data_IF_849636508919
#
_entry.id   IF_849636508919
#
_cell.length_a   1.000
_cell.length_b   1.000
_cell.length_c   1.000
_cell.angle_alpha   90.00
_cell.angle_beta   90.00
_cell.angle_gamma   90.00
#
_symmetry.space_group_name_H-M   'P 1'
#
loop_
_entity.id
_entity.type
_entity.pdbx_description
1 polymer ?
#
# COMPACT_ATOMS: atom_id res chain seq x y z
N UNK A 1 16.41 -4.79 16.18
CA UNK A 1 15.04 -4.90 17.23
C UNK A 1 14.46 -6.27 15.91
N UNK A 2 13.89 -7.02 16.99
CA UNK A 2 13.11 -8.23 16.34
C UNK A 2 12.15 -8.43 15.47
N UNK A 3 11.68 -9.14 14.66
CA UNK A 3 10.86 -8.93 13.98
C UNK A 3 9.65 -9.75 14.49
N UNK A 4 7.93 -9.16 14.44
CA UNK A 4 6.68 -9.91 15.05
C UNK A 4 6.15 -10.45 14.19
N UNK A 5 6.42 -11.64 13.51
CA UNK A 5 5.31 -12.22 12.65
C UNK A 5 4.10 -13.08 13.39
N UNK A 6 3.12 -13.21 13.10
CA UNK A 6 1.76 -14.11 14.08
C UNK A 6 2.08 -15.29 12.98
N UNK A 7 1.99 -16.27 13.83
CA UNK A 7 2.34 -17.93 13.34
C UNK A 7 1.04 -18.05 12.30
N UNK A 8 0.00 -17.37 12.26
CA UNK A 8 -0.67 -17.74 10.98
C UNK A 8 -0.64 -16.92 10.08
N UNK A 9 0.24 -16.06 9.73
CA UNK A 9 0.94 -15.15 8.56
C UNK A 9 1.53 -16.36 7.65
N UNK A 10 1.09 -16.36 6.42
CA UNK A 10 1.19 -17.30 5.38
C UNK A 10 2.53 -16.29 4.12
N UNK A 11 3.49 -16.29 4.54
CA UNK A 11 4.74 -15.76 3.77
C UNK A 11 5.13 -16.02 2.61
N UNK A 12 5.19 -15.83 1.66
CA UNK A 12 5.71 -16.68 0.07
C UNK A 12 6.60 -16.71 -0.43
N UNK A 13 7.39 -17.16 -1.50
CA UNK A 13 8.84 -17.24 -1.52
C UNK A 13 8.91 -15.70 -1.94
N UNK A 14 10.31 -15.18 -2.16
CA UNK A 14 10.79 -13.66 -2.37
C UNK A 14 10.59 -12.86 -1.52
N UNK A 15 10.28 -12.75 -0.40
CA UNK A 15 9.60 -12.15 0.40
C UNK A 15 10.84 -11.86 1.43
N UNK A 16 11.68 -10.77 1.20
CA UNK A 16 12.37 -9.65 2.27
C UNK A 16 11.82 -8.90 3.50
N UNK A 17 11.98 -9.46 4.53
CA UNK A 17 11.06 -8.43 5.54
C UNK A 17 12.71 -7.94 6.64
N UNK A 18 12.55 -6.49 6.74
CA UNK A 18 13.24 -5.96 7.40
C UNK A 18 13.33 -5.77 8.87
N UNK A 19 14.20 -5.47 9.47
CA UNK A 19 14.32 -5.77 10.98
C UNK A 19 13.08 -4.35 11.28
N UNK A 20 12.22 -5.17 12.40
CA UNK A 20 10.93 -4.06 13.28
C UNK A 20 10.02 -4.34 13.23
N UNK A 21 9.61 -4.97 11.79
CA UNK A 21 8.53 -5.60 11.22
C UNK A 21 7.26 -6.09 11.92
N UNK A 22 6.77 -5.85 11.65
CA UNK A 22 5.16 -6.45 12.21
C UNK A 22 4.34 -6.97 11.45
N UNK A 23 3.72 -8.32 11.44
CA UNK A 23 3.04 -8.82 10.69
C UNK A 23 1.95 -9.72 11.52
N UNK A 24 0.71 -9.19 11.33
CA UNK A 24 -0.03 -9.57 12.08
C UNK A 24 -1.45 -11.04 11.65
N UNK A 25 -2.14 -11.43 12.26
CA UNK A 25 -2.53 -12.46 12.01
C UNK A 25 -3.08 -12.83 10.75
N UNK A 26 -3.44 -13.56 9.86
CA UNK A 26 -3.92 -14.19 8.78
C UNK A 26 -3.07 -13.40 7.48
N UNK A 27 -2.31 -12.35 7.57
CA UNK A 27 -1.67 -11.92 6.12
C UNK A 27 -1.25 -13.03 5.29
N UNK A 28 -1.71 -12.88 3.70
CA UNK A 28 -0.78 -13.13 2.74
C UNK A 28 0.11 -12.37 2.14
N UNK A 29 1.23 -12.87 1.62
CA UNK A 29 2.26 -11.48 1.54
C UNK A 29 3.24 -12.83 0.35
N UNK A 30 3.75 -11.96 -1.23
CA UNK A 30 4.11 -12.73 -2.02
C UNK A 30 4.33 -13.95 -2.92
N UNK A 31 2.91 -14.12 -2.49
CA UNK A 31 2.04 -15.12 -3.79
C UNK A 31 2.16 -14.22 -5.34
N UNK A 32 1.96 -15.21 -6.61
CA UNK A 32 2.15 -15.28 -7.94
C UNK A 32 1.09 -13.40 -7.62
N UNK A 33 1.22 -12.71 -8.17
CA UNK A 33 0.49 -11.86 -9.07
C UNK A 33 -0.82 -12.33 -9.67
N UNK A 34 -2.15 -11.56 -9.17
CA UNK A 34 -3.53 -12.13 -9.84
C UNK A 34 -3.36 -11.09 -10.86
N UNK A 35 -2.70 -11.15 -11.99
CA UNK A 35 -2.57 -10.93 -13.16
C UNK A 35 -2.78 -12.41 -14.43
N UNK A 36 -3.94 -12.32 -15.07
CA UNK A 36 -4.36 -13.59 -16.04
C UNK A 36 -2.91 -13.31 -17.06
N UNK A 37 -2.51 -14.31 -17.15
CA UNK A 37 -0.88 -14.81 -17.76
C UNK A 37 0.36 -14.42 -17.48
N UNK A 38 0.32 -14.05 -16.41
CA UNK A 38 1.46 -13.55 -15.64
C UNK A 38 1.61 -14.65 -13.94
N UNK A 39 0.61 -15.54 -14.09
CA UNK A 39 0.88 -16.53 -12.57
C UNK A 39 1.83 -17.12 -12.22
N UNK A 40 3.20 -17.29 -13.37
CA UNK A 40 4.65 -17.90 -13.22
C UNK A 40 5.47 -16.88 -12.80
N UNK A 41 5.02 -15.78 -12.97
CA UNK A 41 5.95 -14.56 -12.92
C UNK A 41 5.75 -14.35 -10.56
N UNK A 42 7.02 -14.18 -10.14
CA UNK A 42 7.05 -13.74 -9.11
C UNK A 42 8.46 -13.19 -8.67
N UNK A 43 8.43 -11.46 -8.80
CA UNK A 43 9.73 -10.58 -8.34
C UNK A 43 9.57 -10.79 -7.00
N UNK A 44 8.75 -11.39 -6.05
CA UNK A 44 8.43 -11.26 -4.58
C UNK A 44 8.50 -9.67 -3.81
N UNK A 45 8.49 -9.67 -2.63
CA UNK A 45 8.11 -8.50 -1.79
C UNK A 45 9.06 -8.31 -0.80
N UNK A 46 9.41 -6.56 -0.69
CA UNK A 46 10.18 -6.41 -0.16
C UNK A 46 9.79 -5.50 1.05
N UNK A 47 9.49 -5.49 2.48
CA UNK A 47 8.72 -5.18 3.43
C UNK A 47 9.86 -3.96 4.63
N UNK A 48 9.90 -3.06 3.93
CA UNK A 48 11.04 -2.17 4.80
C UNK A 48 10.63 -1.95 6.71
N UNK A 49 12.10 -1.73 6.94
CA UNK A 49 11.80 -1.65 8.58
C UNK A 49 10.73 -0.88 9.16
N UNK A 50 10.37 -1.57 10.59
CA UNK A 50 9.39 -0.44 11.39
C UNK A 50 7.76 -0.45 10.88
N UNK A 51 7.61 -0.97 9.74
CA UNK A 51 6.45 -1.38 9.19
C UNK A 51 5.63 -2.01 9.46
N UNK A 52 4.31 -1.58 9.67
CA UNK A 52 3.07 -2.75 10.46
C UNK A 52 2.10 -3.37 9.76
N UNK A 53 1.81 -4.32 9.56
CA UNK A 53 0.83 -4.85 8.68
C UNK A 53 -0.24 -5.66 10.20
N UNK A 54 -1.20 -4.91 10.01
CA UNK A 54 -1.82 -5.03 11.53
C UNK A 54 -2.75 -6.77 11.51
N UNK A 55 -3.16 -7.27 10.20
CA UNK A 55 -3.91 -8.83 10.02
C UNK A 55 -4.53 -8.64 8.74
N UNK A 56 -4.93 -9.70 7.99
CA UNK A 56 -5.34 -10.15 7.18
C UNK A 56 -5.26 -8.91 5.37
N UNK A 57 -3.95 -8.69 6.03
CA UNK A 57 -3.28 -8.00 4.77
C UNK A 57 -2.75 -8.85 3.60
N UNK A 58 -3.19 -8.48 2.09
CA UNK A 58 -2.52 -9.40 1.54
C UNK A 58 -1.42 -8.62 0.17
N UNK A 59 -0.38 -9.12 0.19
CA UNK A 59 0.54 -8.52 -0.90
C UNK A 59 0.90 -9.63 -1.66
N UNK A 60 0.68 -9.43 -3.11
CA UNK A 60 1.22 -9.94 -4.62
C UNK A 60 2.63 -9.51 -4.54
N UNK A 61 3.32 -10.62 -4.93
CA UNK A 61 4.49 -10.49 -5.33
C UNK A 61 4.92 -9.74 -6.98
N UNK A 62 5.40 -9.11 -7.22
CA UNK A 62 5.55 -8.37 -8.54
C UNK A 62 5.85 -9.18 -9.47
N UNK A 63 5.14 -8.90 -10.48
CA UNK A 63 5.20 -9.73 -12.12
C UNK A 63 6.58 -9.03 -12.84
N UNK A 64 6.90 -7.74 -13.35
CA UNK A 64 7.63 -7.09 -13.87
C UNK A 64 8.95 -6.48 -12.69
N UNK A 65 8.61 -5.73 -11.70
CA UNK A 65 9.17 -5.73 -10.93
C UNK A 65 8.97 -6.20 -9.05
N UNK A 66 9.76 -6.02 -8.41
CA UNK A 66 9.20 -6.32 -6.95
C UNK A 66 8.44 -5.21 -6.41
N UNK A 67 7.14 -5.80 -5.36
CA UNK A 67 6.07 -4.84 -4.83
C UNK A 67 7.13 -4.83 -3.68
N UNK A 68 6.65 -3.57 -3.54
CA UNK A 68 7.98 -2.75 -2.46
C UNK A 68 6.61 -1.85 -1.22
N UNK A 69 7.14 -1.92 -0.37
CA UNK A 69 6.45 -0.90 1.05
C UNK A 69 7.53 -0.64 1.95
N UNK A 70 7.67 0.68 1.41
CA UNK A 70 8.32 1.55 2.45
C UNK A 70 8.92 1.52 3.80
N UNK A 71 9.60 2.10 4.39
CA UNK A 71 9.71 2.01 5.73
C UNK A 71 8.27 2.35 6.69
N UNK A 72 8.31 2.08 8.38
CA UNK A 72 6.96 3.09 8.67
C UNK A 72 5.46 3.03 8.68
N UNK A 73 5.36 2.21 7.49
CA UNK A 73 4.18 2.15 6.57
C UNK A 73 3.06 1.65 7.98
N UNK A 74 1.77 1.90 7.98
CA UNK A 74 1.07 1.70 8.90
C UNK A 74 -0.36 0.88 7.50
N UNK A 75 -0.42 -0.33 7.61
CA UNK A 75 -1.04 -1.31 6.32
C UNK A 75 -2.06 -1.58 7.81
N UNK A 76 -3.28 -1.46 7.41
CA UNK A 76 -4.66 -1.92 8.34
C UNK A 76 -5.42 -3.15 7.49
N UNK A 77 -5.95 -4.12 8.60
CA UNK A 77 -7.20 -5.27 7.92
C UNK A 77 -7.53 -5.01 7.02
N UNK A 78 -7.45 -6.20 6.06
CA UNK A 78 -8.33 -6.20 5.06
C UNK A 78 -7.63 -4.95 3.71
N UNK A 79 -6.69 -4.80 3.47
CA UNK A 79 -6.05 -3.75 2.80
C UNK A 79 -5.25 -4.68 2.23
N UNK A 80 -5.07 -4.44 0.84
CA UNK A 80 -5.06 -5.07 -0.71
C UNK A 80 -3.70 -4.13 -1.45
N UNK A 81 -2.75 -4.75 -1.82
CA UNK A 81 -1.66 -4.39 -2.11
C UNK A 81 -1.69 -5.42 -3.58
N UNK A 82 -1.61 -5.13 -4.87
CA UNK A 82 -1.43 -5.65 -5.91
C UNK A 82 -0.38 -5.73 -6.34
N UNK A 83 0.26 -6.53 -7.34
CA UNK A 83 2.01 -6.84 -7.65
C UNK A 83 2.29 -5.19 -8.30
N UNK A 84 3.60 -5.19 -8.23
CA UNK A 84 4.60 -4.13 -8.94
C UNK A 84 4.28 -2.54 -7.91
N UNK A 85 3.32 -2.62 -6.80
CA UNK A 85 3.38 -1.41 -6.87
C UNK A 85 4.73 -0.89 -5.20
N UNK A 86 4.79 0.26 -5.17
CA UNK A 86 5.96 1.07 -4.77
C UNK A 86 5.41 1.83 -3.47
N UNK A 87 5.64 1.73 -2.48
CA UNK A 87 5.22 2.40 -1.16
C UNK A 87 6.23 3.29 -0.47
N UNK A 88 6.11 4.58 -0.64
CA UNK A 88 7.07 5.48 -0.02
C UNK A 88 6.70 5.39 1.36
N UNK A 89 7.56 6.13 2.31
CA UNK A 89 7.68 6.39 3.95
C UNK A 89 6.62 6.83 4.59
N UNK A 90 6.17 6.01 5.38
CA UNK A 90 4.92 6.12 6.70
C UNK A 90 3.74 6.38 6.06
N UNK A 91 3.40 5.83 5.05
CA UNK A 91 2.50 5.35 4.16
C UNK A 91 1.31 5.08 5.00
N UNK A 92 -0.15 5.07 5.23
CA UNK A 92 -0.83 4.65 5.58
C UNK A 92 -2.22 3.97 5.14
N UNK A 93 -2.06 2.92 5.34
CA UNK A 93 -3.32 2.49 4.44
C UNK A 93 -4.45 1.97 5.71
N UNK A 94 -5.58 2.44 5.73
CA UNK A 94 -6.61 2.27 6.89
C UNK A 94 -7.35 0.81 5.76
N UNK A 95 -8.69 0.38 6.54
CA UNK A 95 -8.86 -0.24 6.24
C UNK A 95 -9.95 -0.95 4.99
N UNK A 96 -9.73 -2.05 4.23
CA UNK A 96 -10.11 -2.41 2.87
C UNK A 96 -9.34 -1.09 2.05
N UNK A 97 -8.65 -0.53 2.29
CA UNK A 97 -8.30 0.06 1.09
C UNK A 97 -7.19 -1.16 0.24
N UNK A 98 -7.05 -0.56 -1.04
CA UNK A 98 -6.93 -1.44 -2.41
C UNK A 98 -5.97 -0.48 -3.00
N UNK A 99 -4.71 -1.39 -3.52
CA UNK A 99 -3.88 -0.39 -4.97
C UNK A 99 -3.99 -1.54 -5.82
N UNK A 100 -4.72 -1.10 -6.98
CA UNK A 100 -4.60 -2.08 -8.38
C UNK A 100 -2.72 -2.06 -8.60
N UNK A 101 -2.28 -2.65 -9.72
CA UNK A 101 -1.15 -3.19 -10.25
C UNK A 101 -0.62 -1.74 -10.13
N UNK A 102 1.10 -1.83 -10.22
CA UNK A 102 1.78 -0.81 -10.78
C UNK A 102 1.32 0.61 -10.11
N UNK A 103 0.97 0.81 -8.91
CA UNK A 103 0.68 2.30 -8.38
C UNK A 103 2.11 2.58 -7.72
N UNK A 104 2.24 3.87 -8.00
CA UNK A 104 3.18 4.28 -6.99
C UNK A 104 2.95 4.99 -5.62
N UNK A 105 2.74 5.13 -4.54
CA UNK A 105 2.77 6.10 -3.37
C UNK A 105 3.58 7.12 -2.90
N UNK A 106 3.71 8.34 -2.90
CA UNK A 106 4.42 9.09 -2.33
C UNK A 106 4.22 8.78 -0.52
N UNK A 107 5.63 9.53 0.13
CA UNK A 107 5.68 9.61 1.39
C UNK A 107 4.22 10.07 2.04
N UNK A 108 4.17 9.73 3.45
CA UNK A 108 2.80 10.45 4.40
C UNK A 108 1.91 10.42 3.52
N UNK A 109 1.56 9.58 2.27
CA UNK A 109 0.20 9.32 1.90
C UNK A 109 -0.80 8.53 3.31
N UNK A 110 -1.80 9.38 2.88
CA UNK A 110 -3.29 8.37 3.92
C UNK A 110 -4.20 8.07 2.91
N UNK A 111 -4.13 6.73 2.91
CA UNK A 111 -5.44 5.86 2.06
C UNK A 111 -6.58 5.72 3.19
N UNK A 112 -7.83 7.08 3.17
CA UNK A 112 -9.01 6.23 3.83
C UNK A 112 -9.54 4.92 4.02
N UNK A 113 -10.55 4.22 4.61
CA UNK A 113 -11.20 3.10 4.25
C UNK A 113 -11.89 2.97 3.34
N UNK A 114 -11.55 1.94 2.34
CA UNK A 114 -12.56 1.50 1.17
C UNK A 114 -11.75 2.24 0.24
N UNK A 115 -10.79 2.86 0.25
CA UNK A 115 -10.81 3.99 -0.77
C UNK A 115 -9.50 2.54 -1.79
N UNK A 116 -9.78 2.96 -3.26
CA UNK A 116 -9.34 2.21 -4.01
C UNK A 116 -9.03 3.33 -5.07
N UNK A 117 -7.46 2.58 -5.56
CA UNK A 117 -6.53 3.33 -7.03
C UNK A 117 -6.37 2.47 -7.53
N UNK A 118 -7.12 3.39 -8.91
CA UNK A 118 -6.77 2.26 -9.88
C UNK A 118 -5.56 2.18 -10.45
N UNK A 119 -4.78 0.89 -11.54
CA UNK A 119 -4.04 0.75 -11.76
C UNK A 119 -2.99 1.82 -12.44
N UNK A 120 -1.55 1.72 -11.97
CA UNK A 120 -0.85 2.92 -12.55
C UNK A 120 -0.71 4.02 -12.38
N UNK A 121 -1.56 4.34 -11.11
CA UNK A 121 -1.23 5.45 -10.62
C UNK A 121 -0.36 6.21 -9.71
N UNK A 122 -0.34 7.46 -9.88
CA UNK A 122 1.16 8.38 -8.99
C UNK A 122 -0.34 8.83 -7.78
N UNK A 123 0.35 8.73 -6.52
CA UNK A 123 -0.57 9.49 -5.61
C UNK A 123 0.62 10.83 -4.96
N UNK A 124 0.71 11.82 -4.81
CA UNK A 124 1.93 12.31 -4.72
C UNK A 124 2.19 12.37 -3.00
N UNK A 125 3.30 12.79 -2.73
CA UNK A 125 3.49 13.29 -1.19
C UNK A 125 2.38 13.67 -0.49
N UNK A 126 2.18 13.18 1.03
CA UNK A 126 0.94 14.03 1.75
C UNK A 126 -0.30 13.92 1.41
N UNK A 127 -0.36 13.50 0.47
CA UNK A 127 -2.19 13.39 -0.26
C UNK A 127 -2.83 12.49 1.08
N UNK A 128 -3.99 13.01 0.76
CA UNK A 128 -5.31 12.35 1.88
C UNK A 128 -6.00 11.62 0.90
N UNK A 129 -6.67 10.72 0.50
CA UNK A 129 -7.61 10.01 -0.10
C UNK A 129 -9.09 9.46 0.94
N UNK A 130 -10.28 10.12 0.99
CA UNK A 130 -11.31 9.89 2.13
C UNK A 130 -11.48 8.75 1.98
N UNK A 131 -12.78 8.64 2.88
CA UNK A 131 -12.97 6.91 2.89
C UNK A 131 -13.98 6.88 1.54
N UNK A 132 -13.72 5.37 1.51
CA UNK A 132 -14.25 5.29 -0.11
C UNK A 132 -14.05 6.37 -1.58
N UNK A 133 -13.02 6.84 -1.09
CA UNK A 133 -12.74 7.50 -2.33
C UNK A 133 -11.86 6.34 -3.79
N UNK A 134 -12.43 7.08 -5.01
CA UNK A 134 -11.98 6.32 -5.97
C UNK A 134 -10.94 7.11 -7.05
N UNK A 135 -9.78 6.56 -7.00
CA UNK A 135 -8.61 7.42 -7.79
C UNK A 135 -8.92 6.95 -9.12
N UNK A 136 -9.00 7.73 -10.25
CA UNK A 136 -9.07 6.70 -11.27
C UNK A 136 -7.86 7.49 -12.36
N UNK A 137 -8.09 6.96 -13.90
CA UNK A 137 -6.77 7.17 -14.14
C UNK A 137 -6.57 8.47 -14.65
N UNK A 138 -7.75 9.17 -14.85
CA UNK A 138 -8.05 10.76 -15.00
C UNK A 138 -7.97 11.55 -13.71
N UNK A 139 -7.49 10.98 -12.51
CA UNK A 139 -7.19 11.85 -11.46
C UNK A 139 -6.03 12.90 -11.24
N UNK A 140 -6.45 14.07 -11.32
CA UNK A 140 -5.30 14.83 -10.87
C UNK A 140 -4.74 14.72 -9.50
N UNK A 141 -3.57 14.51 -9.17
CA UNK A 141 -3.62 14.96 -7.63
C UNK A 141 -2.55 15.51 -7.45
N UNK A 142 -2.64 16.87 -6.42
CA UNK A 142 -1.28 17.51 -6.31
C UNK A 142 -0.81 16.74 -4.76
N UNK A 143 0.44 17.27 -4.68
CA UNK A 143 1.22 16.90 -3.14
C UNK A 143 0.25 17.50 -2.41
N UNK A 144 0.63 16.96 -0.49
CA UNK A 144 -0.23 17.65 0.28
C UNK A 144 -1.71 18.31 0.09
N UNK A 145 -2.54 17.49 -0.98
CA UNK A 145 -4.29 17.88 -0.72
C UNK A 145 -4.95 16.63 -0.28
N UNK A 146 -5.80 17.25 0.29
CA UNK A 146 -6.88 16.06 0.04
C UNK A 146 -8.28 15.65 -0.63
N UNK A 147 -8.74 14.67 -0.90
CA UNK A 147 -9.42 14.44 -1.94
C UNK A 147 -10.27 13.41 -1.48
N UNK A 148 -11.64 13.14 -2.11
CA UNK A 148 -12.72 12.39 -1.83
C UNK A 148 -13.46 11.87 -2.79
N UNK A 149 -14.72 11.16 -2.86
CA UNK A 149 -15.62 10.53 -3.84
C UNK A 149 -15.42 10.04 -4.93
N UNK A 150 -16.11 9.64 -5.54
CA UNK A 150 -16.13 8.83 -6.86
C UNK A 150 -16.74 9.33 -8.58
N UNK A 151 -15.41 9.90 -9.07
CA UNK A 151 -13.64 9.86 -8.63
C UNK A 151 -13.90 10.64 -7.74
N UNK A 152 -12.55 11.06 -7.18
CA UNK A 152 -12.10 11.72 -6.19
C UNK A 152 -11.71 13.16 -6.73
N UNK A 153 -12.36 14.05 -6.10
CA UNK A 153 -12.13 15.40 -6.49
C UNK A 153 -11.71 16.10 -5.10
N UNK A 154 -10.41 17.45 -5.57
CA UNK A 154 -9.63 18.06 -4.32
C UNK A 154 -10.99 18.41 -3.25
N UNK A 155 -10.86 18.30 -1.93
CA UNK A 155 -11.78 19.21 -0.95
C UNK A 155 -10.67 20.13 0.00
N UNK A 156 -9.74 20.49 -0.60
CA UNK A 156 -8.53 21.20 0.01
C UNK A 156 -7.39 20.88 0.50
N UNK A 157 -6.38 21.45 1.23
CA UNK A 157 -5.16 21.03 1.76
C UNK A 157 -4.69 20.42 3.05
N UNK A 158 -3.99 19.45 3.08
CA UNK A 158 -3.43 18.68 3.98
C UNK A 158 -2.56 18.94 4.93
N UNK A 159 -2.71 20.03 5.67
CA UNK A 159 -2.32 20.60 6.77
C UNK A 159 -1.05 19.51 7.36
N UNK A 160 -2.29 18.32 8.35
CA UNK A 160 -1.50 17.84 9.38
C UNK A 160 -0.57 16.98 8.36
N UNK A 161 0.34 16.43 7.18
CA UNK A 161 0.99 15.91 6.39
C UNK A 161 2.07 16.76 5.84
N UNK A 162 1.89 18.45 6.14
CA UNK A 162 2.83 19.31 5.83
C UNK A 162 3.67 19.83 7.20
N UNK A 163 3.20 19.58 8.32
CA UNK A 163 3.49 20.00 9.87
C UNK A 163 4.36 18.65 10.61
N UNK A 164 4.27 17.45 9.99
CA UNK A 164 4.80 16.21 10.67
C UNK A 164 6.13 16.07 10.04
N UNK A 165 7.02 17.01 9.57
CA UNK A 165 8.51 17.11 9.95
C UNK A 165 9.52 15.65 10.81
#
# INVERSE_FOLDING_TARGET
MFNLIHPTAIIGPNVIIEDGVYIGPYCIIGFAPEWKGKEDQNKGVIIRKGTRLTGMVTIDGGAERTTEIGPNCYIMKHAYIAHDCILGNTVTMSAGSKLAGFCTIGDKVNLGMGAAIHQKSIIPEGVMIGMNGVVTKKSNLEPYQKYAGVPVKNIGSNERAKNNN
#
